data_IF_176140323346
#
_entry.id   IF_176140323346
#
_cell.length_a   1.000
_cell.length_b   1.000
_cell.length_c   1.000
_cell.angle_alpha   90.00
_cell.angle_beta   90.00
_cell.angle_gamma   90.00
#
_symmetry.space_group_name_H-M   'P 1'
#
loop_
_entity.id
_entity.type
_entity.pdbx_description
1 polymer ?
#
# COMPACT_ATOMS: atom_id res chain seq x y z
N UNK A 1 18.30 -1.16 16.16
CA UNK A 1 18.29 -3.12 16.38
C UNK A 1 17.11 -3.24 16.11
N UNK A 2 15.67 -3.25 17.45
CA UNK A 2 14.74 -3.64 17.59
C UNK A 2 14.15 -3.53 15.90
N UNK A 3 13.44 -2.04 15.22
CA UNK A 3 12.72 -1.98 14.14
C UNK A 3 13.26 -2.80 13.12
N UNK A 4 14.33 -3.44 12.87
CA UNK A 4 14.81 -4.23 11.92
C UNK A 4 14.29 -5.44 12.22
N UNK A 5 14.36 -5.94 13.36
CA UNK A 5 13.69 -7.15 13.71
C UNK A 5 12.68 -7.26 13.50
N UNK A 6 11.94 -6.13 13.59
CA UNK A 6 10.11 -5.89 13.90
C UNK A 6 9.83 -6.14 12.35
N UNK A 7 10.84 -5.96 11.44
CA UNK A 7 10.33 -5.36 9.76
C UNK A 7 10.97 -6.78 9.44
N UNK A 8 11.47 -7.82 9.99
CA UNK A 8 11.98 -9.12 9.41
C UNK A 8 11.07 -10.35 9.17
N UNK A 9 9.77 -9.82 10.41
CA UNK A 9 8.28 -10.55 10.35
C UNK A 9 7.31 -9.92 10.23
N UNK A 10 7.34 -8.54 9.25
CA UNK A 10 5.85 -8.05 9.34
C UNK A 10 5.64 -8.46 7.93
N UNK A 11 4.09 -8.70 7.77
CA UNK A 11 3.36 -8.44 6.48
C UNK A 11 2.07 -7.83 6.58
N UNK A 12 2.36 -7.20 5.01
CA UNK A 12 0.87 -6.40 4.70
C UNK A 12 -0.61 -7.30 5.33
N UNK A 13 -1.53 -6.45 5.88
CA UNK A 13 -2.79 -6.65 6.13
C UNK A 13 -3.61 -7.16 4.73
N UNK A 14 -4.87 -7.93 5.38
CA UNK A 14 -5.24 -8.53 3.73
C UNK A 14 -5.94 -7.21 3.40
N UNK A 15 -6.27 -7.12 2.13
CA UNK A 15 -7.30 -5.76 1.41
C UNK A 15 -8.92 -6.19 1.72
N UNK A 16 -9.20 -4.86 2.25
CA UNK A 16 -10.51 -4.56 2.75
C UNK A 16 -11.47 -5.22 1.63
N UNK A 17 -11.09 -4.97 0.27
CA UNK A 17 -11.63 -4.99 -0.90
C UNK A 17 -10.87 -5.07 -2.18
N UNK A 18 -11.06 -6.77 -2.61
CA UNK A 18 -10.11 -7.11 -3.65
C UNK A 18 -11.17 -6.60 -5.31
N UNK A 19 -12.37 -6.35 -5.28
CA UNK A 19 -12.67 -6.01 -6.48
C UNK A 19 -13.03 -4.57 -6.56
N UNK A 20 -13.59 -3.60 -7.47
CA UNK A 20 -14.29 -2.80 -8.25
C UNK A 20 -13.59 -1.30 -7.55
N UNK A 21 -13.96 -0.03 -7.91
CA UNK A 21 -12.78 0.58 -7.87
C UNK A 21 -11.64 1.09 -6.48
N UNK A 22 -12.12 0.46 -5.70
CA UNK A 22 -11.57 0.48 -4.58
C UNK A 22 -10.51 -0.62 -4.09
N UNK A 23 -10.64 -1.50 -4.80
CA UNK A 23 -9.68 -2.54 -5.18
C UNK A 23 -8.59 -2.00 -6.23
N UNK A 24 -9.04 -1.32 -6.95
CA UNK A 24 -8.25 -0.91 -8.04
C UNK A 24 -7.52 0.21 -7.79
N UNK A 25 -8.22 1.11 -6.95
CA UNK A 25 -6.84 2.54 -6.50
C UNK A 25 -6.41 1.92 -5.20
N UNK A 26 -6.33 1.39 -4.66
CA UNK A 26 -5.22 0.51 -3.37
C UNK A 26 -4.28 -0.18 -4.45
N UNK A 27 -4.38 -0.56 -5.42
CA UNK A 27 -3.34 -1.61 -6.73
C UNK A 27 -2.34 -0.16 -7.22
N UNK A 28 -2.96 1.01 -6.91
CA UNK A 28 -2.09 2.19 -8.12
C UNK A 28 -1.62 3.24 -7.31
N UNK A 29 -2.67 3.66 -6.13
CA UNK A 29 -1.98 4.93 -5.52
C UNK A 29 -0.95 4.84 -5.20
N UNK A 30 0.01 5.85 -5.17
CA UNK A 30 1.45 6.15 -4.68
C UNK A 30 1.05 6.95 -3.34
N UNK A 31 2.41 6.79 -2.40
CA UNK A 31 2.35 7.52 -1.00
C UNK A 31 2.20 8.83 -1.06
N UNK A 32 1.20 9.02 -0.10
CA UNK A 32 0.84 10.43 -0.10
C UNK A 32 1.83 11.59 -0.13
N UNK A 33 3.35 11.38 0.49
CA UNK A 33 4.48 12.05 -0.09
C UNK A 33 4.58 12.44 -1.31
N UNK A 34 3.75 11.26 -2.39
CA UNK A 34 3.47 11.49 -3.86
C UNK A 34 2.64 12.29 -4.46
N UNK A 35 1.66 12.76 -3.84
CA UNK A 35 0.18 13.44 -3.84
C UNK A 35 -1.23 11.89 -3.58
N UNK A 36 -0.53 10.72 -3.76
CA UNK A 36 -1.60 9.83 -4.04
C UNK A 36 -1.88 9.61 -5.06
N UNK A 37 -1.27 9.96 -6.04
CA UNK A 37 -1.68 10.20 -7.66
C UNK A 37 -1.81 8.38 -8.17
N UNK A 38 -2.64 8.40 -9.02
CA UNK A 38 -2.92 6.62 -9.62
C UNK A 38 -2.31 6.74 -11.15
N UNK A 39 -1.81 7.83 -11.64
CA UNK A 39 -1.05 7.74 -12.92
C UNK A 39 0.61 8.50 -12.84
N UNK A 40 1.82 7.81 -13.32
CA UNK A 40 2.84 8.20 -13.44
C UNK A 40 2.57 9.03 -14.89
N UNK A 41 2.75 10.14 -15.57
CA UNK A 41 2.44 10.74 -16.62
C UNK A 41 3.36 12.29 -16.10
#
# INVERSE_FOLDING_TARGET
>A
AELARRRQGWTPNPPRYTSGVLGKYARLAQGADKGAITNLL
#
